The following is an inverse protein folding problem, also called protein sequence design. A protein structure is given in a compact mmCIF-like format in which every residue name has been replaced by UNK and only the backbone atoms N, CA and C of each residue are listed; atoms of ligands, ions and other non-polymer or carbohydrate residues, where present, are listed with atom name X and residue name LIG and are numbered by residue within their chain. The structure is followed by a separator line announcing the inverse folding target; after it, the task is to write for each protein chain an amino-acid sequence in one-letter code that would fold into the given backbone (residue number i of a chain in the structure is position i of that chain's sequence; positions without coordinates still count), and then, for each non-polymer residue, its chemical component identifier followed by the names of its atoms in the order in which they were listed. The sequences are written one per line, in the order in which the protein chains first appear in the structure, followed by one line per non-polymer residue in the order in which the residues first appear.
data_IF_198531631648
#
_entry.id   IF_198531631648
#
_cell.length_a   1.000
_cell.length_b   1.000
_cell.length_c   1.000
_cell.angle_alpha   90.00
_cell.angle_beta   90.00
_cell.angle_gamma   90.00
#
_symmetry.space_group_name_H-M   'P 1'
#
loop_
_entity.id
_entity.type
_entity.pdbx_description
1 polymer ?
#
# COMPACT_ATOMS: atom_id res chain seq x y z
N UNK A 1 7.33 2.16 38.62
CA UNK A 1 7.27 1.67 37.44
C UNK A 1 8.73 1.88 37.04
N UNK A 2 9.18 0.65 36.20
CA UNK A 2 10.02 1.36 35.99
C UNK A 2 10.62 0.36 34.44
N UNK A 3 11.67 0.89 33.16
CA UNK A 3 11.73 0.00 32.26
C UNK A 3 12.33 -1.45 32.50
N UNK A 4 12.05 -2.61 31.43
CA UNK A 4 12.57 -3.92 31.64
C UNK A 4 14.10 -3.62 31.34
N UNK A 5 14.67 -2.82 30.19
CA UNK A 5 15.60 -2.78 29.67
C UNK A 5 16.71 -1.57 30.68
N UNK A 6 16.12 -0.89 30.56
CA UNK A 6 16.98 0.36 31.04
C UNK A 6 16.96 0.38 32.33
N UNK A 7 16.15 -0.13 33.19
CA UNK A 7 15.74 0.13 34.29
C UNK A 7 15.77 1.37 35.03
N UNK A 8 15.47 2.02 34.11
CA UNK A 8 14.99 3.65 35.00
C UNK A 8 13.56 3.89 34.95
N UNK A 9 12.71 4.85 35.58
CA UNK A 9 12.04 5.40 35.96
C UNK A 9 10.46 5.97 35.02
N UNK A 10 9.57 5.27 34.76
CA UNK A 10 8.88 5.46 33.77
C UNK A 10 8.15 6.68 34.25
N UNK A 11 7.99 7.51 34.02
CA UNK A 11 7.06 9.05 34.21
C UNK A 11 5.64 9.09 33.66
N UNK A 12 4.53 9.50 34.05
CA UNK A 12 3.46 9.81 32.71
C UNK A 12 2.98 8.04 32.76
N UNK A 13 2.54 7.53 33.40
CA UNK A 13 2.21 6.42 32.98
C UNK A 13 1.03 5.74 34.16
N UNK A 14 -0.27 5.89 33.30
CA UNK A 14 -1.43 5.51 33.34
C UNK A 14 -1.70 4.30 34.14
N UNK A 15 -2.32 4.95 34.91
CA UNK A 15 -2.36 3.65 36.22
C UNK A 15 -4.50 3.46 36.50
N UNK A 16 -5.01 2.30 35.92
CA UNK A 16 -6.40 2.33 36.40
C UNK A 16 -6.77 1.20 37.23
N UNK A 17 -7.66 1.76 38.27
CA UNK A 17 -8.49 0.30 39.05
C UNK A 17 -9.28 0.15 38.48
N UNK A 18 -9.45 -1.15 38.08
CA UNK A 18 -11.47 -1.57 37.61
C UNK A 18 -12.24 -2.40 38.56
N UNK A 19 -13.00 -2.74 38.25
CA UNK A 19 -13.70 -3.94 39.24
C UNK A 19 -13.41 -5.11 37.96
N UNK A 20 -14.29 -5.94 38.48
CA UNK A 20 -13.63 -7.67 37.64
C UNK A 20 -14.21 -7.73 36.81
N UNK A 21 -15.48 -6.72 36.41
CA UNK A 21 -16.06 -6.82 34.87
C UNK A 21 -15.51 -5.62 34.37
N UNK A 22 -14.16 -5.09 34.28
CA UNK A 22 -13.46 -4.18 33.95
C UNK A 22 -14.48 -2.63 33.83
N UNK A 23 -14.88 -2.40 34.60
CA UNK A 23 -15.72 -1.07 35.36
C UNK A 23 -14.69 -0.33 35.56
N UNK A 24 -14.51 0.85 35.31
CA UNK A 24 -13.62 1.87 35.88
C UNK A 24 -13.42 2.45 37.11
N UNK A 25 -12.42 2.31 38.38
CA UNK A 25 -13.02 2.86 39.71
C UNK A 25 -12.37 4.22 40.06
N UNK A 26 -11.15 4.30 39.80
CA UNK A 26 -10.23 5.35 39.89
C UNK A 26 -8.79 4.94 39.12
N UNK A 27 -7.88 6.21 39.16
CA UNK A 27 -6.76 6.51 38.53
C UNK A 27 -5.89 7.06 38.56
N UNK A 28 -4.73 7.01 38.50
CA UNK A 28 -3.79 7.59 38.88
C UNK A 28 -2.73 7.83 37.78
N UNK A 29 -1.65 8.79 38.01
CA UNK A 29 -0.47 8.73 36.88
C UNK A 29 0.85 8.31 37.70
N UNK A 30 1.80 8.13 37.12
CA UNK A 30 3.10 8.36 37.67
C UNK A 30 3.67 9.42 37.87
N UNK A 31 4.75 9.50 39.02
CA UNK A 31 6.01 10.65 38.78
C UNK A 31 6.69 10.43 38.23
N UNK A 32 7.92 11.77 38.36
CA UNK A 32 9.19 11.21 37.34
C UNK A 32 10.22 10.19 38.48
N UNK A 33 9.61 9.64 39.46
CA UNK A 33 10.36 8.29 39.70
C UNK A 33 9.46 7.21 40.06
N UNK A 34 8.26 7.39 38.92
CA UNK A 34 8.12 6.03 38.45
C UNK A 34 7.09 5.51 39.83
N UNK A 35 6.49 6.75 40.68
CA UNK A 35 5.83 6.17 41.79
C UNK A 35 4.65 6.52 41.39
N UNK A 36 3.26 5.91 42.05
CA UNK A 36 2.11 6.24 41.90
C UNK A 36 1.00 5.39 42.96
N UNK A 37 0.00 6.32 43.36
CA UNK A 37 -0.43 5.73 44.40
C UNK A 37 -1.98 6.17 43.71
N UNK A 38 -3.04 5.14 43.79
CA UNK A 38 -4.47 5.35 43.71
C UNK A 38 -5.44 4.46 44.94
N UNK A 39 -6.13 5.61 45.12
CA UNK A 39 -7.14 4.65 45.95
C UNK A 39 -8.68 4.28 45.65
N UNK A 40 -8.81 2.97 46.33
CA UNK A 40 -10.30 2.31 46.02
C UNK A 40 -11.25 2.39 47.35
N UNK A 41 -12.33 2.35 46.33
CA UNK A 41 -13.42 2.94 47.10
C UNK A 41 -13.91 2.18 48.27
N UNK A 42 -13.55 0.88 47.77
CA UNK A 42 -14.20 -0.27 49.22
C UNK A 42 -13.22 -1.60 49.30
N UNK A 43 -13.09 -2.63 50.11
CA UNK A 43 -12.58 -3.44 50.31
C UNK A 43 -13.33 -4.40 48.82
N UNK A 44 -11.70 -4.66 48.40
CA UNK A 44 -13.16 -5.73 47.11
C UNK A 44 -11.30 -6.62 46.27
N UNK A 45 -11.56 -7.50 45.32
CA UNK A 45 -11.08 -7.46 44.06
C UNK A 45 -11.36 -6.81 43.00
N UNK A 46 -9.47 -6.46 42.61
CA UNK A 46 -9.93 -5.57 41.42
C UNK A 46 -8.79 -5.77 40.52
N UNK A 47 -8.75 -5.57 39.51
CA UNK A 47 -8.02 -5.32 38.27
C UNK A 47 -6.66 -3.88 38.28
N UNK A 48 -5.72 -4.03 38.50
CA UNK A 48 -4.78 -2.89 38.05
C UNK A 48 -4.14 -2.95 36.51
N UNK A 49 -4.38 -2.19 35.87
CA UNK A 49 -4.18 -2.01 34.17
C UNK A 49 -3.68 -0.58 34.28
N UNK A 50 -2.32 -0.85 33.82
CA UNK A 50 -1.23 0.22 33.69
C UNK A 50 -0.93 0.15 32.12
N UNK A 51 -0.77 1.50 31.85
CA UNK A 51 -0.81 1.64 30.57
C UNK A 51 0.42 2.91 30.22
N UNK A 52 1.37 2.24 29.46
CA UNK A 52 2.51 3.74 28.76
C UNK A 52 2.70 3.43 27.14
N UNK A 53 2.70 4.58 26.90
CA UNK A 53 2.80 5.03 25.10
C UNK A 53 4.29 4.42 24.72
N UNK A 54 4.66 3.50 24.00
CA UNK A 54 5.63 2.69 24.05
C UNK A 54 6.18 1.45 24.62
N UNK A 55 4.82 0.80 25.38
CA UNK A 55 5.10 -0.40 26.72
C UNK A 55 4.19 -1.10 26.63
N UNK A 56 4.14 -2.24 26.48
CA UNK A 56 3.19 -3.44 26.55
C UNK A 56 2.48 -3.20 27.77
N UNK A 57 0.98 -3.13 27.93
CA UNK A 57 -0.14 -3.31 28.44
C UNK A 57 0.28 -3.95 29.71
N UNK A 58 0.08 -3.93 30.99
CA UNK A 58 0.01 -4.86 32.37
C UNK A 58 -1.21 -4.77 32.64
N UNK A 59 -2.19 -5.75 32.99
CA UNK A 59 -2.65 -6.20 34.12
C UNK A 59 -2.70 -6.93 35.28
N UNK A 60 -2.86 -6.61 36.22
CA UNK A 60 -1.99 -7.54 37.85
C UNK A 60 -3.75 -7.22 38.47
N UNK A 61 -3.72 -8.68 39.21
CA UNK A 61 -5.21 -8.72 40.00
C UNK A 61 -4.64 -8.24 41.52
N UNK A 62 -5.23 -7.64 42.13
CA UNK A 62 -5.32 -7.19 43.45
C UNK A 62 -6.21 -7.18 44.32
N UNK A 63 -5.91 -7.78 45.38
CA UNK A 63 -7.09 -7.90 46.59
C UNK A 63 -6.62 -6.87 47.53
N UNK A 64 -7.96 -5.65 47.83
CA UNK A 64 -7.92 -5.16 48.67
C UNK A 64 -8.52 -5.05 49.90
N UNK A 65 -8.24 -5.56 50.99
CA UNK A 65 -8.72 -5.94 52.27
C UNK A 65 -8.10 -4.60 53.71
N UNK A 66 -8.81 -4.29 54.68
CA UNK A 66 -8.71 -4.33 55.59
C UNK A 66 -8.45 -2.18 55.85
N UNK A 67 -8.67 -1.62 54.70
CA UNK A 67 -7.86 -0.26 54.60
C UNK A 67 -6.64 -0.03 54.76
N UNK A 68 -6.78 -0.86 54.48
CA UNK A 68 -4.71 -0.74 54.78
C UNK A 68 -4.08 -0.05 53.14
N UNK A 69 -2.77 0.30 53.57
CA UNK A 69 -2.16 0.25 51.92
C UNK A 69 -1.48 -0.52 51.17
N UNK A 70 -1.85 -1.11 50.08
CA UNK A 70 -1.75 -2.49 49.34
C UNK A 70 -0.11 -1.45 48.95
N UNK A 71 1.44 -2.22 49.30
CA UNK A 71 2.77 -2.15 48.54
C UNK A 71 2.66 -3.00 47.39
N UNK A 72 2.85 -2.48 46.27
CA UNK A 72 2.81 -3.04 44.81
C UNK A 72 3.68 -3.66 44.18
N UNK A 73 4.97 -3.13 45.45
CA UNK A 73 6.30 -3.16 44.61
C UNK A 73 6.49 -3.03 43.54
N UNK A 74 8.07 -3.41 43.01
CA UNK A 74 8.35 -2.79 41.43
C UNK A 74 7.68 -3.69 40.52
N UNK A 75 6.87 -2.64 39.85
CA UNK A 75 6.44 -2.90 37.85
C UNK A 75 7.39 -2.76 37.44
N UNK A 76 7.57 -3.90 36.76
CA UNK A 76 8.31 -3.73 35.28
C UNK A 76 7.86 -3.58 34.03
N UNK A 77 7.82 -2.68 33.00
CA UNK A 77 7.22 -2.53 31.31
C UNK A 77 8.10 -3.14 30.78
N UNK A 78 7.77 -3.80 29.56
CA UNK A 78 8.88 -4.00 28.91
C UNK A 78 8.06 -3.50 27.34
N UNK A 79 9.22 -2.43 26.66
CA UNK A 79 8.89 -1.87 25.66
C UNK A 79 8.23 -2.89 24.64
N UNK A 80 6.84 -1.88 24.45
CA UNK A 80 6.34 -3.00 23.21
C UNK A 80 7.10 -2.34 21.92
N UNK A 81 7.70 -3.05 21.17
CA UNK A 81 8.14 -3.15 19.63
C UNK A 81 6.48 -2.98 18.74
N UNK A 82 6.41 -1.69 18.90
CA UNK A 82 5.38 -1.57 18.09
C UNK A 82 6.09 -1.57 16.78
N UNK A 83 6.54 -3.17 16.27
CA UNK A 83 5.93 -3.06 14.74
C UNK A 83 4.56 -2.32 14.51
N UNK A 84 4.95 -1.04 13.96
CA UNK A 84 3.86 -0.84 13.06
C UNK A 84 3.44 -1.73 11.88
N UNK A 85 3.03 -2.72 12.26
CA UNK A 85 1.57 -2.92 11.35
C UNK A 85 1.17 -1.68 11.00
N UNK A 86 1.71 -1.18 9.47
CA UNK A 86 1.46 0.13 9.30
C UNK A 86 0.18 0.41 9.38
N UNK A 87 0.08 1.29 10.37
CA UNK A 87 -1.44 1.85 9.74
C UNK A 87 -1.64 1.69 8.62
N UNK A 88 -2.01 1.20 7.94
CA UNK A 88 -2.53 1.26 6.19
C UNK A 88 -3.69 2.44 6.96
N UNK A 89 -2.86 3.41 6.87
CA UNK A 89 -3.66 4.70 6.46
C UNK A 89 -4.21 4.47 5.02
N UNK A 90 -5.18 3.73 4.78
CA UNK A 90 -6.08 3.97 3.79
C UNK A 90 -6.99 5.33 3.42
N UNK A 91 -5.59 6.16 3.80
CA UNK A 91 -5.87 6.93 2.75
C UNK A 91 -6.47 7.02 1.57
N UNK A 92 -7.34 6.34 0.94
CA UNK A 92 -8.18 6.38 -0.51
C UNK A 92 -6.91 7.00 -1.14
N UNK A 93 -5.97 6.68 -1.34
CA UNK A 93 -5.28 6.93 -2.72
C UNK A 93 -6.06 7.73 -3.91
N UNK A 94 -5.88 8.90 -3.96
CA UNK A 94 -6.93 9.76 -4.90
C UNK A 94 -6.36 8.66 -6.20
N UNK A 95 -8.01 8.37 -6.46
CA UNK A 95 -7.99 7.70 -7.64
C UNK A 95 -7.35 8.07 -8.74
N UNK A 96 -7.15 9.70 -9.21
CA UNK A 96 -6.38 10.43 -10.01
C UNK A 96 -6.11 11.33 -9.11
N UNK A 97 -5.09 12.10 -9.78
CA UNK A 97 -4.25 13.39 -9.53
C UNK A 97 -3.88 13.81 -10.50
N UNK A 98 -4.30 15.32 -10.99
CA UNK A 98 -4.20 16.14 -12.39
C UNK A 98 -2.60 16.69 -10.95
N UNK A 99 -1.21 16.62 -11.99
CA UNK A 99 -0.48 17.05 -11.73
C UNK A 99 0.51 17.74 -13.17
N UNK A 100 0.23 18.91 -12.93
CA UNK A 100 0.40 20.51 -14.23
C UNK A 100 -0.57 19.62 -15.25
N UNK A 101 0.01 19.34 -16.80
CA UNK A 101 -0.70 18.80 -17.83
C UNK A 101 -0.74 17.02 -17.56
N UNK A 102 -0.62 16.11 -16.44
CA UNK A 102 -0.20 14.65 -15.97
C UNK A 102 -1.70 14.51 -15.36
N UNK A 103 -2.29 13.60 -16.02
CA UNK A 103 -3.01 12.67 -15.22
C UNK A 103 -2.58 11.11 -14.72
N UNK A 104 -2.30 11.53 -13.40
CA UNK A 104 -1.66 10.22 -12.56
C UNK A 104 -3.07 9.73 -12.09
N UNK A 105 -2.71 8.45 -12.24
CA UNK A 105 -3.80 7.31 -11.82
C UNK A 105 -2.85 6.71 -11.10
N UNK A 106 -3.68 6.12 -9.76
CA UNK A 106 -2.97 5.16 -8.57
C UNK A 106 -3.80 3.67 -8.98
N UNK A 107 -2.94 3.08 -9.57
CA UNK A 107 -3.39 1.14 -10.20
C UNK A 107 -4.25 0.80 -8.87
N UNK A 108 -3.49 0.92 -7.47
CA UNK A 108 -4.24 -0.24 -6.48
C UNK A 108 -5.51 0.82 -6.13
N UNK A 109 -6.02 1.87 -7.05
CA UNK A 109 -7.18 2.33 -6.15
C UNK A 109 -8.25 1.71 -7.21
N UNK A 110 -8.16 0.70 -8.09
CA UNK A 110 -8.74 0.18 -9.39
C UNK A 110 -8.50 -1.42 -8.83
N UNK A 111 -9.81 -2.40 -8.27
CA UNK A 111 -9.89 -3.40 -8.52
C UNK A 111 -9.73 -4.39 -10.07
N UNK A 112 -8.62 -5.01 -9.74
CA UNK A 112 -8.84 -5.79 -11.30
C UNK A 112 -8.92 -7.30 -10.68
N UNK A 113 -9.20 -8.25 -11.57
CA UNK A 113 -9.15 -9.71 -10.90
C UNK A 113 -7.77 -9.91 -10.63
N UNK A 114 -7.38 -11.18 -9.89
CA UNK A 114 -6.17 -11.32 -9.86
C UNK A 114 -5.55 -12.61 -11.42
N UNK A 115 -4.36 -11.87 -11.77
CA UNK A 115 -3.36 -12.40 -13.42
C UNK A 115 -4.42 -11.58 -14.38
N UNK A 116 -5.25 -10.26 -13.89
CA UNK A 116 -5.57 -9.71 -15.44
C UNK A 116 -4.12 -8.58 -15.73
N UNK A 117 -4.48 -8.52 -17.44
CA UNK A 117 -3.73 -7.34 -17.97
C UNK A 117 -3.91 -6.26 -18.12
N UNK A 118 -3.11 -4.95 -18.17
CA UNK A 118 -3.00 -3.69 -17.83
C UNK A 118 -4.55 -3.27 -18.95
N UNK A 119 -5.08 -3.92 -20.23
CA UNK A 119 -6.60 -3.42 -20.99
C UNK A 119 -7.33 -3.89 -19.87
N UNK A 120 -7.34 -4.55 -18.75
CA UNK A 120 -8.82 -4.25 -17.72
C UNK A 120 -8.36 -3.64 -16.64
N UNK A 121 -7.24 -2.96 -16.47
CA UNK A 121 -7.31 -1.47 -15.70
C UNK A 121 -7.12 -0.59 -15.88
N UNK A 122 -6.72 -0.37 -17.92
CA UNK A 122 -7.18 1.16 -18.48
C UNK A 122 -8.46 0.85 -18.78
N UNK A 123 -9.72 0.17 -18.96
CA UNK A 123 -11.19 0.13 -19.06
C UNK A 123 -11.92 0.97 -17.61
N UNK A 124 -10.93 0.63 -16.77
CA UNK A 124 -11.66 0.89 -15.22
C UNK A 124 -11.05 2.18 -15.05
N UNK A 125 -10.19 3.41 -15.83
CA UNK A 125 -10.03 4.35 -15.33
C UNK A 125 -10.52 5.21 -15.82
N UNK A 126 -11.07 6.68 -15.17
CA UNK A 126 -12.34 7.91 -15.59
C UNK A 126 -11.31 8.51 -17.00
N UNK A 127 -12.60 8.81 -17.50
CA UNK A 127 -12.17 9.26 -19.10
C UNK A 127 -11.17 8.23 -20.14
N UNK A 128 -11.23 6.85 -20.07
CA UNK A 128 -10.81 6.48 -20.48
C UNK A 128 -11.82 5.03 -21.19
N UNK A 129 -11.80 4.84 -22.93
CA UNK A 129 -12.10 4.33 -23.46
C UNK A 129 -11.01 3.06 -24.09
N UNK A 130 -11.57 2.51 -24.27
CA UNK A 130 -10.58 0.76 -25.02
C UNK A 130 -11.70 0.28 -26.35
N UNK A 131 -11.64 0.14 -26.94
CA UNK A 131 -12.44 -0.26 -28.67
C UNK A 131 -12.08 -1.59 -28.36
N UNK A 132 -12.83 -2.49 -29.70
CA UNK A 132 -12.33 -4.03 -29.59
C UNK A 132 -10.84 -4.45 -30.16
N UNK A 133 -10.84 -2.69 -31.17
CA UNK A 133 -9.50 -2.96 -31.94
C UNK A 133 -8.27 -2.94 -31.44
N UNK A 134 -8.42 -2.25 -30.14
CA UNK A 134 -7.36 -1.97 -29.03
C UNK A 134 -7.02 -0.65 -29.37
N UNK A 135 -7.46 0.25 -30.11
CA UNK A 135 -7.41 1.57 -29.83
C UNK A 135 -8.16 2.07 -28.67
N UNK A 136 -7.24 3.25 -28.03
CA UNK A 136 -7.41 3.86 -26.94
C UNK A 136 -7.56 5.13 -26.88
N UNK A 137 -8.50 5.77 -25.87
CA UNK A 137 -8.50 7.35 -26.00
C UNK A 137 -8.13 7.28 -24.60
N UNK A 138 -7.85 8.62 -23.95
CA UNK A 138 -7.75 9.31 -22.48
C UNK A 138 -8.85 10.59 -22.83
N UNK A 139 -9.15 10.75 -21.94
CA UNK A 139 -10.20 12.04 -22.45
C UNK A 139 -10.49 12.75 -23.46
N UNK A 140 -11.11 11.66 -24.41
CA UNK A 140 -11.44 11.61 -25.85
C UNK A 140 -10.09 12.11 -26.67
N UNK A 141 -8.81 12.09 -26.30
CA UNK A 141 -7.81 12.13 -27.36
C UNK A 141 -7.01 10.12 -27.22
N UNK A 142 -6.70 10.41 -28.53
CA UNK A 142 -5.95 8.70 -29.19
C UNK A 142 -4.63 8.88 -28.33
N UNK A 143 -4.47 7.74 -27.52
CA UNK A 143 -3.43 7.10 -26.95
C UNK A 143 -2.28 6.55 -28.35
N UNK A 144 -1.24 7.36 -28.63
CA UNK A 144 -0.20 7.04 -29.62
C UNK A 144 0.62 5.97 -28.90
N UNK A 145 1.01 6.21 -28.41
CA UNK A 145 2.56 5.54 -27.28
C UNK A 145 2.19 5.06 -26.37
N UNK A 146 2.56 3.95 -25.54
CA UNK A 146 2.73 3.03 -24.48
C UNK A 146 4.10 2.93 -23.99
N UNK A 147 4.41 3.38 -22.90
CA UNK A 147 5.67 3.60 -21.78
C UNK A 147 6.13 2.64 -20.55
N UNK A 148 6.76 2.29 -20.75
CA UNK A 148 6.93 1.68 -19.19
C UNK A 148 7.91 1.88 -18.60
N UNK A 149 7.95 2.66 -16.90
CA UNK A 149 8.86 3.27 -16.76
C UNK A 149 9.84 4.60 -17.57
N UNK A 150 9.06 5.03 -18.53
CA UNK A 150 9.90 6.24 -19.34
C UNK A 150 10.09 5.57 -20.68
N UNK A 151 10.18 4.22 -21.01
CA UNK A 151 10.72 3.34 -22.30
C UNK A 151 9.29 2.75 -22.91
N UNK A 152 9.78 3.10 -23.97
CA UNK A 152 8.54 2.72 -25.36
C UNK A 152 8.19 1.37 -25.03
N UNK A 153 7.06 0.99 -25.30
CA UNK A 153 7.08 -0.50 -24.93
C UNK A 153 6.23 -1.04 -25.95
N UNK A 154 6.37 -2.10 -27.01
CA UNK A 154 5.97 -2.62 -28.04
C UNK A 154 5.63 -1.06 -29.21
N UNK A 155 6.45 -1.29 -29.74
CA UNK A 155 6.51 0.41 -30.47
C UNK A 155 5.53 -0.14 -31.97
N UNK A 156 4.70 1.23 -31.47
CA UNK A 156 3.48 1.32 -32.59
C UNK A 156 2.09 0.14 -32.39
N UNK A 157 2.00 -1.03 -31.55
CA UNK A 157 0.92 -1.57 -31.39
C UNK A 157 1.06 -1.55 -29.54
N UNK A 158 0.08 -0.76 -29.34
CA UNK A 158 -0.66 -0.98 -27.89
C UNK A 158 -1.29 -1.77 -27.97
N UNK A 159 -1.89 -2.34 -28.90
CA UNK A 159 -3.29 -3.23 -28.64
C UNK A 159 -2.22 -4.67 -27.75
N UNK A 160 -1.05 -5.35 -28.43
CA UNK A 160 -0.09 -5.75 -27.93
C UNK A 160 0.05 -5.48 -26.82
N UNK A 161 0.48 -4.33 -26.56
CA UNK A 161 1.19 -4.00 -25.11
C UNK A 161 0.25 -4.06 -23.75
N UNK A 162 -1.14 -3.27 -24.12
CA UNK A 162 -2.23 -3.64 -23.15
C UNK A 162 -2.50 -5.47 -22.82
N UNK A 163 -1.94 -6.09 -23.54
CA UNK A 163 -2.77 -7.85 -23.39
C UNK A 163 -1.86 -8.51 -23.03
N UNK A 164 -0.39 -7.83 -22.90
CA UNK A 164 0.63 -8.32 -22.46
C UNK A 164 1.45 -8.02 -21.29
N UNK A 165 1.15 -7.06 -20.53
CA UNK A 165 1.14 -6.48 -19.49
C UNK A 165 0.57 -6.92 -18.12
N UNK A 166 0.47 -7.06 -17.16
CA UNK A 166 0.30 -7.77 -15.83
C UNK A 166 -0.33 -6.50 -15.22
N UNK A 167 -1.54 -6.26 -14.91
CA UNK A 167 -1.31 -5.55 -13.79
C UNK A 167 -0.83 -5.82 -12.40
N UNK A 168 -0.76 -6.87 -11.87
CA UNK A 168 0.29 -6.83 -10.53
C UNK A 168 1.29 -5.90 -10.53
N UNK A 169 1.79 -6.06 -11.79
CA UNK A 169 3.45 -4.67 -11.41
C UNK A 169 3.47 -3.51 -11.18
N UNK A 170 1.96 -3.20 -11.82
CA UNK A 170 1.75 -1.35 -12.01
C UNK A 170 1.30 -1.17 -10.59
N UNK A 171 2.31 0.30 -10.24
CA UNK A 171 2.26 0.97 -9.30
C UNK A 171 1.20 2.05 -9.99
N UNK A 172 1.43 2.64 -10.94
CA UNK A 172 0.98 4.17 -11.21
C UNK A 172 0.78 3.83 -12.96
N UNK A 173 -0.07 4.79 -13.68
CA UNK A 173 -0.53 5.18 -14.62
C UNK A 173 -0.84 6.56 -15.06
N UNK A 174 0.52 7.10 -15.90
CA UNK A 174 0.34 8.25 -16.39
C UNK A 174 -0.72 8.63 -17.35
N UNK A 175 -0.68 9.85 -17.88
CA UNK A 175 -1.36 10.34 -19.31
C UNK A 175 -1.16 11.57 -19.45
N UNK A 176 -0.24 11.78 -20.59
CA UNK A 176 0.33 13.34 -20.60
C UNK A 176 0.20 13.45 -21.89
N UNK A 177 0.15 14.80 -22.75
CA UNK A 177 0.14 14.54 -23.91
C UNK A 177 2.29 15.21 -24.59
N UNK A 178 2.78 14.78 -25.23
CA UNK A 178 4.37 14.99 -25.57
C UNK A 178 3.95 15.77 -26.96
N UNK A 179 5.22 16.22 -27.25
CA UNK A 179 5.69 16.56 -28.31
C UNK A 179 5.90 15.61 -29.54
N UNK A 180 5.52 15.68 -31.09
CA UNK A 180 5.63 14.31 -31.71
C UNK A 180 7.41 14.36 -31.50
N UNK A 181 7.52 12.94 -31.88
CA UNK A 181 8.95 12.15 -32.05
C UNK A 181 9.87 13.15 -32.95
N UNK A 182 9.19 14.09 -34.22
CA UNK A 182 9.57 14.78 -35.29
C UNK A 182 10.04 16.29 -34.44
N UNK A 183 9.36 16.66 -33.44
CA UNK A 183 9.91 18.15 -33.05
C UNK A 183 10.63 17.41 -32.13
N UNK A 184 10.80 16.28 -31.25
CA UNK A 184 11.78 16.11 -30.76
C UNK A 184 13.32 15.70 -30.69
N UNK A 185 13.20 15.26 -32.53
CA UNK A 185 14.48 14.98 -33.10
C UNK A 185 15.29 16.07 -33.57
N UNK A 186 14.32 16.67 -34.29
CA UNK A 186 14.56 18.24 -34.60
C UNK A 186 14.95 19.27 -34.31
N UNK A 187 14.05 19.38 -32.86
CA UNK A 187 13.90 20.50 -32.08
C UNK A 187 12.89 21.62 -32.67
N UNK A 188 12.32 21.36 -33.51
CA UNK A 188 11.25 21.93 -34.49
C UNK A 188 9.99 21.49 -33.73
N UNK A 189 9.75 22.71 -33.70
CA UNK A 189 8.13 22.31 -33.18
C UNK A 189 6.87 22.78 -34.51
N UNK A 190 6.77 21.58 -34.54
CA UNK A 190 5.56 20.72 -35.33
C UNK A 190 4.10 21.41 -35.35
N UNK A 191 3.77 21.57 -33.91
CA UNK A 191 2.23 21.71 -33.46
C UNK A 191 1.86 20.56 -33.40
N UNK A 192 1.68 19.27 -33.34
CA UNK A 192 1.49 17.84 -33.52
C UNK A 192 2.02 17.71 -31.53
N UNK A 193 0.93 16.82 -31.05
CA UNK A 193 1.20 16.53 -29.74
C UNK A 193 0.45 15.31 -29.64
N UNK A 194 1.22 14.01 -29.60
CA UNK A 194 0.87 12.51 -29.06
C UNK A 194 0.38 12.41 -27.72
N UNK A 195 -0.94 11.82 -27.44
CA UNK A 195 -1.19 11.22 -25.85
C UNK A 195 -0.59 9.97 -25.82
N UNK A 196 0.65 9.94 -24.28
CA UNK A 196 0.84 8.60 -23.84
C UNK A 196 0.38 8.41 -22.71
N UNK A 197 0.42 6.72 -22.73
CA UNK A 197 0.22 6.12 -21.35
C UNK A 197 1.37 5.69 -20.77
N UNK A 198 1.90 5.92 -19.59
CA UNK A 198 3.08 5.63 -19.06
C UNK A 198 2.92 4.40 -17.96
N UNK A 199 3.15 3.39 -17.85
CA UNK A 199 3.01 2.69 -16.90
C UNK A 199 4.04 2.50 -15.97
N UNK A 200 3.91 3.30 -14.87
CA UNK A 200 5.11 3.10 -13.82
C UNK A 200 5.40 1.73 -12.86
N UNK A 201 6.25 0.98 -12.81
CA UNK A 201 5.92 -0.37 -12.40
C UNK A 201 6.72 -0.38 -10.95
N UNK A 202 5.85 -1.19 -10.03
CA UNK A 202 6.44 -1.40 -8.89
C UNK A 202 7.75 -1.18 -8.24
N UNK A 203 8.19 -0.72 -7.48
CA UNK A 203 9.65 -0.80 -6.77
C UNK A 203 10.31 -2.25 -6.75
N UNK A 204 11.27 -2.60 -7.13
CA UNK A 204 11.74 -4.31 -6.99
C UNK A 204 11.03 -4.69 -8.15
N UNK A 205 10.06 -4.67 -8.81
CA UNK A 205 9.51 -5.45 -9.65
C UNK A 205 9.98 -5.24 -11.35
N UNK A 206 10.90 -4.58 -11.83
CA UNK A 206 11.90 -3.87 -12.42
C UNK A 206 12.69 -4.58 -13.19
N UNK A 207 12.91 -5.89 -12.35
CA UNK A 207 13.86 -7.12 -12.76
C UNK A 207 13.09 -8.04 -12.57
N UNK A 208 13.28 -9.24 -13.77
CA UNK A 208 12.54 -10.67 -12.99
C UNK A 208 11.88 -11.42 -14.38
N UNK A 209 11.11 -12.50 -14.35
CA UNK A 209 10.65 -12.85 -15.66
C UNK A 209 9.37 -12.58 -15.77
N UNK A 210 8.32 -12.46 -16.97
CA UNK A 210 7.00 -12.52 -16.40
C UNK A 210 6.73 -13.18 -17.95
N UNK A 211 5.59 -14.27 -17.29
CA UNK A 211 5.11 -15.02 -18.84
C UNK A 211 3.90 -15.39 -18.41
N UNK A 212 3.28 -15.51 -19.78
CA UNK A 212 2.17 -15.58 -19.91
C UNK A 212 1.54 -16.56 -21.22
N UNK A 213 0.79 -17.74 -20.71
CA UNK A 213 1.00 -18.72 -21.33
C UNK A 213 -1.09 -18.84 -21.91
N UNK A 214 -1.91 -18.62 -22.67
CA UNK A 214 -3.05 -19.24 -23.32
C UNK A 214 -2.89 -20.29 -23.62
N UNK A 215 -4.20 -21.15 -22.96
CA UNK A 215 -3.89 -22.45 -24.34
C UNK A 215 -5.69 -22.39 -24.39
N UNK A 216 -5.90 -22.29 -25.44
CA UNK A 216 -7.78 -23.11 -26.32
C UNK A 216 -8.02 -24.20 -26.75
N UNK A 217 -8.59 -24.99 -26.65
CA UNK A 217 -9.34 -26.19 -27.13
C UNK A 217 -10.90 -26.31 -27.67
N UNK A 218 -10.96 -26.12 -28.55
CA UNK A 218 -12.48 -26.28 -29.33
C UNK A 218 -12.39 -27.66 -29.90
N UNK A 219 -14.04 -27.38 -30.49
CA UNK A 219 -14.32 -28.57 -30.52
C UNK A 219 -14.20 -28.91 -32.45
N UNK A 220 -14.10 -29.35 -33.25
CA UNK A 220 -13.55 -30.01 -34.64
C UNK A 220 -11.81 -29.77 -34.38
N UNK A 221 -10.84 -30.33 -33.44
CA UNK A 221 -9.80 -30.33 -33.45
C UNK A 221 -9.03 -28.66 -33.63
N UNK A 222 -9.68 -27.88 -33.17
CA UNK A 222 -9.20 -26.84 -33.20
C UNK A 222 -8.26 -26.44 -31.89
N UNK A 223 -7.30 -25.74 -32.30
CA UNK A 223 -6.52 -25.64 -30.86
C UNK A 223 -5.78 -24.31 -31.27
N UNK A 224 -5.58 -23.15 -30.21
CA UNK A 224 -5.26 -22.04 -29.95
C UNK A 224 -4.19 -22.15 -28.82
N UNK A 225 -3.09 -21.57 -29.18
CA UNK A 225 -1.98 -21.79 -28.19
C UNK A 225 -1.59 -19.93 -28.40
N UNK A 226 -0.95 -19.16 -26.89
CA UNK A 226 -0.88 -17.71 -27.31
C UNK A 226 0.23 -18.12 -26.03
N UNK A 227 1.45 -17.55 -26.29
CA UNK A 227 2.93 -17.38 -25.44
C UNK A 227 3.56 -16.08 -25.29
N UNK A 228 3.68 -15.28 -24.57
CA UNK A 228 4.35 -14.68 -23.72
C UNK A 228 5.60 -15.01 -22.94
N UNK A 229 6.69 -14.59 -22.94
CA UNK A 229 7.57 -14.83 -22.18
C UNK A 229 8.75 -12.96 -22.12
N UNK A 230 9.18 -12.62 -21.13
CA UNK A 230 9.59 -11.39 -21.19
C UNK A 230 10.10 -11.45 -19.65
N UNK A 231 11.93 -10.93 -20.05
CA UNK A 231 13.22 -10.72 -18.89
C UNK A 231 13.56 -9.51 -19.10
N UNK A 232 13.24 -8.86 -17.73
CA UNK A 232 13.71 -7.89 -17.77
C UNK A 232 14.86 -7.32 -16.70
N UNK A 233 15.74 -6.32 -16.65
CA UNK A 233 16.75 -6.19 -15.93
C UNK A 233 16.65 -4.75 -16.50
N UNK A 234 16.95 -4.46 -15.55
CA UNK A 234 17.24 -2.36 -15.28
C UNK A 234 17.25 -1.81 -17.01
N UNK A 235 18.40 -2.23 -17.21
CA UNK A 235 19.18 -1.43 -18.57
C UNK A 235 18.13 -2.59 -20.21
N UNK A 236 18.01 -3.69 -19.99
CA UNK A 236 18.18 -5.00 -21.02
C UNK A 236 16.28 -5.49 -20.70
N UNK A 237 15.89 -5.14 -21.71
CA UNK A 237 14.46 -5.99 -22.03
C UNK A 237 14.71 -7.08 -23.17
N UNK A 238 14.19 -8.41 -22.62
CA UNK A 238 14.05 -9.06 -23.49
C UNK A 238 12.57 -9.78 -23.53
N UNK A 239 11.74 -9.96 -24.87
CA UNK A 239 10.44 -10.23 -24.73
C UNK A 239 10.51 -11.39 -25.99
N UNK A 240 9.75 -12.66 -26.08
CA UNK A 240 9.16 -13.42 -26.76
C UNK A 240 7.90 -13.64 -26.77
N UNK A 241 7.17 -13.57 -28.06
CA UNK A 241 6.43 -14.22 -28.33
C UNK A 241 6.18 -15.29 -29.06
N UNK A 242 4.36 -15.99 -28.96
CA UNK A 242 4.82 -17.23 -29.78
C UNK A 242 2.87 -17.46 -29.72
#
# INVERSE_FOLDING_TARGET
ITDRDTKEAIEQVTIQLLKSDSTYVAGAISNENGLFHVTAPANGKYLLKILSVGYKSTVKRIQISDNKDLAMGKIVLGAEAIMLKGAVVTAMAQKVTLKEDTFVYNSSAYRTPEGSVVEELVKRLPGAEVSDDGTIKINGKEVKKILVDGKEFMTGDTKTALKNLPTSIIDKIKAYDEKSDLAKVTGIDDGEEQTVLDFGVKKGMNRGLISNIDLGVGNKSRYNMRGMGGYFNDNNRFMLFA
#
